data_IF_556031354145
#
_entry.id   IF_556031354145
#
_cell.length_a   1.000
_cell.length_b   1.000
_cell.length_c   1.000
_cell.angle_alpha   90.00
_cell.angle_beta   90.00
_cell.angle_gamma   90.00
#
_symmetry.space_group_name_H-M   'P 1'
#
loop_
_entity.id
_entity.type
_entity.pdbx_description
1 polymer ?
#
# COMPACT_ATOMS: atom_id res chain seq x y z
N UNK A 1 8.82 1.95 -20.28
CA UNK A 1 7.75 0.83 -19.89
C UNK A 1 8.31 -0.09 -19.66
N UNK A 2 8.72 -1.08 -20.33
CA UNK A 2 9.42 -3.08 -20.48
C UNK A 2 10.34 -2.63 -18.85
N UNK A 3 11.37 -2.02 -19.65
CA UNK A 3 12.48 -2.26 -18.64
C UNK A 3 12.34 -1.79 -17.09
N UNK A 4 11.71 -0.31 -17.51
CA UNK A 4 11.24 0.07 -15.56
C UNK A 4 10.37 -1.48 -14.76
N UNK A 5 9.37 -2.10 -15.35
CA UNK A 5 8.89 -2.95 -15.45
C UNK A 5 9.66 -4.06 -14.54
N UNK A 6 10.34 -4.50 -15.28
CA UNK A 6 11.14 -5.57 -15.13
C UNK A 6 12.00 -5.13 -13.99
N UNK A 7 12.73 -4.77 -13.88
CA UNK A 7 13.44 -3.98 -13.05
C UNK A 7 12.58 -4.46 -11.90
N UNK A 8 11.54 -2.92 -11.89
CA UNK A 8 10.89 -3.04 -10.20
C UNK A 8 9.89 -4.29 -9.39
N UNK A 9 9.52 -4.90 -10.86
CA UNK A 9 8.59 -5.96 -10.60
C UNK A 9 9.79 -7.29 -9.75
N UNK A 10 10.76 -7.72 -10.59
CA UNK A 10 11.99 -8.66 -9.70
C UNK A 10 12.72 -8.09 -8.83
N UNK A 11 12.93 -6.68 -8.53
CA UNK A 11 13.40 -6.39 -7.68
C UNK A 11 12.78 -6.45 -6.00
N UNK A 12 11.55 -5.90 -6.50
CA UNK A 12 10.55 -5.69 -5.34
C UNK A 12 9.86 -6.93 -4.65
N UNK A 13 9.14 -7.47 -5.90
CA UNK A 13 7.57 -8.31 -5.57
C UNK A 13 8.35 -10.08 -5.65
N UNK A 14 9.49 -10.16 -6.55
CA UNK A 14 10.60 -11.24 -7.14
C UNK A 14 9.11 -11.63 -8.01
N UNK A 15 9.48 -13.26 -8.27
CA UNK A 15 8.65 -14.15 -9.22
C UNK A 15 7.34 -14.33 -8.49
N UNK A 16 6.01 -14.18 -9.28
CA UNK A 16 4.77 -14.28 -8.91
C UNK A 16 4.10 -15.00 -9.74
N UNK A 17 2.49 -15.16 -9.66
CA UNK A 17 1.83 -15.44 -10.86
C UNK A 17 2.07 -14.78 -12.51
N UNK A 18 2.08 -15.28 -13.18
CA UNK A 18 2.22 -15.06 -14.55
C UNK A 18 0.56 -13.82 -15.14
N UNK A 19 -0.40 -14.24 -13.80
CA UNK A 19 -1.67 -13.20 -13.87
C UNK A 19 -1.17 -11.94 -13.54
N UNK A 20 -0.34 -12.21 -12.26
CA UNK A 20 -0.03 -10.57 -11.22
C UNK A 20 0.91 -9.59 -12.04
N UNK A 21 1.85 -10.70 -12.81
CA UNK A 21 3.25 -10.22 -13.21
C UNK A 21 2.33 -9.09 -14.78
N UNK A 22 1.39 -9.97 -15.53
CA UNK A 22 0.56 -9.13 -16.70
C UNK A 22 -0.17 -7.84 -16.16
N UNK A 23 -0.83 -7.73 -14.91
CA UNK A 23 -1.55 -7.04 -14.91
C UNK A 23 -0.49 -5.67 -14.01
N UNK A 24 0.70 -5.56 -13.52
CA UNK A 24 1.77 -5.27 -13.22
C UNK A 24 2.23 -4.26 -14.11
N UNK A 25 2.82 -5.20 -15.59
CA UNK A 25 2.95 -4.45 -16.17
C UNK A 25 2.29 -3.83 -17.56
N UNK A 26 0.26 -3.91 -17.24
CA UNK A 26 0.01 -2.91 -17.62
C UNK A 26 -0.62 -1.70 -16.99
N UNK A 27 -0.76 -1.84 -15.71
CA UNK A 27 -0.17 -0.60 -14.70
C UNK A 27 1.07 0.33 -15.28
N UNK A 28 2.18 -0.34 -15.59
CA UNK A 28 3.03 0.37 -15.86
C UNK A 28 2.80 1.13 -17.42
N UNK A 29 1.94 0.59 -18.27
CA UNK A 29 1.92 0.42 -19.78
C UNK A 29 0.94 1.75 -20.04
N UNK A 30 -0.11 1.65 -18.85
CA UNK A 30 -0.79 3.12 -18.16
C UNK A 30 -0.40 3.85 -17.72
N UNK A 31 0.75 3.79 -17.00
CA UNK A 31 1.43 4.85 -16.53
C UNK A 31 2.48 5.73 -17.28
N UNK A 32 3.12 5.23 -18.53
CA UNK A 32 3.42 6.06 -19.69
C UNK A 32 2.76 6.13 -20.59
N UNK A 33 1.28 5.32 -20.83
CA UNK A 33 0.71 6.43 -21.61
C UNK A 33 -0.12 8.23 -20.97
N UNK A 34 -0.41 7.57 -19.46
CA UNK A 34 -0.38 8.94 -19.20
C UNK A 34 0.52 9.49 -19.02
N UNK A 35 2.04 9.71 -18.62
CA UNK A 35 3.21 10.73 -19.01
C UNK A 35 3.06 11.29 -20.04
N UNK A 36 3.29 10.79 -21.05
CA UNK A 36 3.37 10.64 -23.02
C UNK A 36 1.63 12.09 -22.97
N UNK A 37 0.44 11.40 -22.30
CA UNK A 37 -0.67 12.83 -22.68
C UNK A 37 -0.54 13.46 -21.26
N UNK A 38 -0.15 13.53 -20.38
CA UNK A 38 0.11 14.39 -19.83
C UNK A 38 0.73 15.66 -20.47
N UNK A 39 2.12 15.39 -20.57
CA UNK A 39 3.52 15.95 -21.37
C UNK A 39 2.58 16.42 -22.71
N UNK A 40 1.94 16.10 -23.47
CA UNK A 40 1.17 16.42 -24.48
C UNK A 40 -0.12 18.17 -23.94
N UNK A 41 -0.85 17.48 -22.96
CA UNK A 41 -1.75 18.67 -22.04
C UNK A 41 -0.83 19.92 -21.70
N UNK A 42 0.00 19.62 -21.00
CA UNK A 42 0.89 20.64 -20.09
C UNK A 42 1.52 21.05 -21.76
N UNK A 43 2.12 21.11 -22.48
CA UNK A 43 3.16 21.61 -23.99
C UNK A 43 2.14 22.13 -24.76
N UNK A 44 1.00 21.89 -25.30
CA UNK A 44 0.20 22.49 -25.81
C UNK A 44 -0.48 24.18 -25.41
N UNK A 45 -0.86 24.45 -24.54
CA UNK A 45 -1.66 26.02 -24.26
C UNK A 45 0.22 26.40 -23.61
N UNK A 46 0.79 25.82 -23.27
CA UNK A 46 2.14 26.82 -23.03
C UNK A 46 2.95 27.93 -24.18
N UNK A 47 3.39 28.54 -23.84
CA UNK A 47 4.76 29.03 -25.12
C UNK A 47 6.36 28.37 -24.68
N UNK A 48 6.41 28.24 -23.35
CA UNK A 48 8.03 28.02 -23.35
C UNK A 48 8.15 26.82 -22.55
N UNK A 49 9.09 25.71 -23.12
CA UNK A 49 9.48 24.66 -22.37
C UNK A 49 9.60 24.55 -21.09
N UNK A 50 10.67 26.26 -20.25
CA UNK A 50 11.14 26.00 -19.19
C UNK A 50 9.55 26.64 -18.16
N UNK A 51 8.54 26.69 -18.88
CA UNK A 51 7.35 27.25 -17.89
C UNK A 51 6.74 26.06 -17.87
N UNK A 52 6.32 25.15 -19.22
CA UNK A 52 5.93 23.97 -18.97
C UNK A 52 6.58 23.00 -18.29
N UNK A 53 7.59 22.90 -18.12
CA UNK A 53 8.67 22.22 -16.79
C UNK A 53 8.38 22.77 -15.47
N UNK A 54 8.00 24.01 -15.29
CA UNK A 54 7.42 24.40 -13.45
C UNK A 54 5.89 24.12 -13.42
N UNK A 55 5.33 23.85 -14.33
CA UNK A 55 3.81 23.80 -13.96
C UNK A 55 3.52 22.04 -14.06
N UNK A 56 4.03 21.34 -14.64
CA UNK A 56 4.25 19.87 -14.69
C UNK A 56 4.88 19.54 -13.26
N UNK A 57 6.26 19.91 -12.51
CA UNK A 57 6.47 19.70 -11.27
C UNK A 57 5.60 19.92 -10.30
N UNK A 58 4.72 21.14 -10.81
CA UNK A 58 3.60 21.74 -9.78
C UNK A 58 2.40 20.36 -9.58
N UNK A 59 2.28 20.62 -10.84
CA UNK A 59 0.77 19.46 -10.74
C UNK A 59 0.98 17.80 -10.65
N UNK A 60 2.44 17.23 -11.17
CA UNK A 60 2.91 16.46 -10.64
C UNK A 60 2.93 16.13 -9.25
N UNK A 61 3.51 17.12 -8.70
CA UNK A 61 3.49 17.21 -7.18
C UNK A 61 2.58 16.87 -6.24
N UNK A 62 1.24 17.38 -6.97
CA UNK A 62 -0.20 17.11 -6.15
C UNK A 62 -0.68 15.88 -6.89
N UNK A 63 -0.15 15.55 -7.89
CA UNK A 63 -0.80 13.74 -8.00
C UNK A 63 -0.44 12.98 -7.17
N UNK A 64 1.11 13.15 -6.82
CA UNK A 64 1.94 12.06 -5.85
C UNK A 64 1.60 12.17 -4.34
N UNK A 65 1.48 14.10 -4.07
CA UNK A 65 0.52 13.82 -2.76
C UNK A 65 -1.14 13.05 -2.36
N UNK A 66 -1.51 13.34 -3.42
CA UNK A 66 -2.69 12.79 -2.99
C UNK A 66 -3.50 11.58 -3.69
N UNK A 67 -2.01 11.09 -3.42
CA UNK A 67 -1.88 9.43 -4.34
C UNK A 67 -2.80 8.58 -2.90
N UNK A 68 -2.56 8.76 -2.10
CA UNK A 68 -2.81 8.08 -0.73
C UNK A 68 -1.99 6.96 -0.37
N UNK A 69 -0.56 7.30 -0.48
CA UNK A 69 0.32 6.86 -0.15
C UNK A 69 1.03 7.20 1.15
N UNK A 70 1.38 9.00 1.41
CA UNK A 70 1.35 9.25 2.18
C UNK A 70 0.25 9.60 3.66
N UNK A 71 -0.70 9.96 2.94
CA UNK A 71 -2.40 10.05 3.78
C UNK A 71 -3.30 9.30 3.07
N UNK A 72 -4.07 8.39 4.12
CA UNK A 72 -5.10 7.96 3.40
C UNK A 72 -6.45 8.60 3.78
N UNK A 73 -7.07 8.09 2.30
CA UNK A 73 -8.52 8.68 2.25
C UNK A 73 -9.43 9.43 3.07
N UNK A 74 -8.96 8.48 4.59
CA UNK A 74 -9.88 9.20 5.42
C UNK A 74 -9.03 10.40 6.59
N UNK A 75 -7.57 10.41 6.47
CA UNK A 75 -6.99 11.47 7.00
C UNK A 75 -7.09 12.81 6.26
N UNK A 76 -7.75 12.84 5.05
CA UNK A 76 -7.58 13.89 4.40
C UNK A 76 -8.64 14.77 4.58
N UNK A 77 -8.94 16.29 4.78
CA UNK A 77 -9.97 16.89 4.97
C UNK A 77 -11.11 16.57 4.11
N UNK A 78 -12.11 16.49 3.67
CA UNK A 78 -13.08 16.74 2.98
C UNK A 78 -13.36 17.43 1.44
N UNK A 79 -12.87 18.10 1.86
CA UNK A 79 -12.57 19.58 0.47
C UNK A 79 -11.77 18.42 -0.41
N UNK A 80 -10.27 17.85 -0.29
CA UNK A 80 -9.25 17.29 -0.63
C UNK A 80 -9.86 16.06 -1.64
N UNK A 81 -10.67 15.25 -0.95
CA UNK A 81 -11.42 13.67 -1.44
C UNK A 81 -11.74 13.55 -3.19
N UNK A 82 -12.01 14.86 -3.79
CA UNK A 82 -11.98 15.08 -4.83
C UNK A 82 -10.56 14.87 -5.83
N UNK A 83 -9.72 15.32 -5.21
CA UNK A 83 -8.55 15.26 -5.74
C UNK A 83 -7.69 13.87 -5.78
N UNK A 84 -7.93 12.96 -4.68
CA UNK A 84 -7.66 11.51 -4.85
C UNK A 84 -8.82 10.83 -5.68
N UNK A 85 -9.81 11.22 -6.42
CA UNK A 85 -10.75 10.59 -7.09
C UNK A 85 -10.18 10.70 -8.39
N UNK A 86 -9.91 12.17 -8.67
CA UNK A 86 -9.23 12.60 -9.96
C UNK A 86 -7.93 11.90 -10.29
N UNK A 87 -7.17 11.79 -9.10
CA UNK A 87 -5.45 11.56 -9.17
C UNK A 87 -5.30 10.32 -10.15
N UNK A 88 -4.57 10.15 -11.44
CA UNK A 88 -4.80 9.19 -11.77
C UNK A 88 -3.34 8.21 -10.99
N UNK A 89 -2.60 8.40 -10.42
CA UNK A 89 -1.50 8.08 -9.23
C UNK A 89 -1.99 7.28 -8.04
N UNK A 90 -3.25 7.39 -7.57
CA UNK A 90 -3.70 7.09 -7.21
C UNK A 90 -4.24 5.53 -7.49
N UNK A 91 -4.99 5.39 -8.69
CA UNK A 91 -5.09 3.90 -9.39
C UNK A 91 -3.96 3.25 -9.43
N UNK A 92 -3.22 3.92 -9.70
CA UNK A 92 -1.77 2.93 -10.07
C UNK A 92 -0.83 1.91 -9.04
N UNK A 93 -1.09 3.35 -7.95
CA UNK A 93 -0.38 2.73 -6.94
C UNK A 93 -0.98 1.59 -6.19
N UNK A 94 -2.47 1.57 -5.81
CA UNK A 94 -3.57 1.13 -5.44
C UNK A 94 -2.96 -0.61 -6.73
N UNK A 95 -3.46 -0.30 -7.81
CA UNK A 95 -2.90 -1.42 -8.61
C UNK A 95 -2.20 -2.19 -8.26
N UNK A 96 -1.06 -1.04 -8.44
CA UNK A 96 0.67 -2.21 -8.13
C UNK A 96 0.88 -2.68 -6.71
N UNK A 97 0.31 -2.06 -5.90
CA UNK A 97 0.40 -2.33 -4.15
C UNK A 97 -0.52 -3.90 -4.23
N UNK A 98 -2.01 -4.01 -4.40
CA UNK A 98 -2.91 -4.80 -4.57
C UNK A 98 -2.41 -6.25 -4.96
N UNK A 99 -2.13 -6.06 -6.77
CA UNK A 99 -1.59 -7.46 -7.63
C UNK A 99 -0.28 -7.50 -6.55
N UNK A 100 0.95 -6.75 -6.19
CA UNK A 100 2.09 -6.96 -5.75
C UNK A 100 1.72 -7.66 -4.57
N UNK A 101 1.39 -7.68 -3.90
CA UNK A 101 1.71 -7.97 -2.01
C UNK A 101 0.37 -8.42 -1.63
N UNK A 102 -0.98 -8.78 -2.21
CA UNK A 102 -2.48 -9.29 -1.81
C UNK A 102 -2.01 -11.11 -2.00
N UNK A 103 -2.46 -11.44 -0.37
CA UNK A 103 -2.50 -13.03 0.00
C UNK A 103 -0.96 -13.26 0.40
N UNK A 104 0.19 -12.30 0.50
CA UNK A 104 1.35 -12.66 0.87
C UNK A 104 1.02 -12.90 3.17
N UNK A 105 2.07 -13.50 3.38
CA UNK A 105 1.56 -13.53 4.77
C UNK A 105 2.70 -12.96 5.33
N UNK A 106 2.48 -12.01 6.58
CA UNK A 106 3.49 -11.19 6.82
C UNK A 106 3.77 -11.86 8.47
N UNK A 107 5.27 -11.81 8.29
CA UNK A 107 5.97 -12.23 9.79
C UNK A 107 6.29 -11.39 10.62
N UNK A 108 5.71 -10.69 11.61
CA UNK A 108 6.06 -9.54 12.71
C UNK A 108 7.50 -9.75 12.92
N UNK A 109 8.59 -8.96 12.78
CA UNK A 109 9.51 -8.56 13.30
C UNK A 109 9.79 -8.08 15.00
N UNK A 110 10.89 -8.53 15.95
CA UNK A 110 10.89 -8.80 17.01
C UNK A 110 10.24 -6.88 17.63
N UNK A 111 10.39 -5.63 16.77
CA UNK A 111 9.97 -4.40 16.84
C UNK A 111 8.67 -4.09 16.20
N UNK A 112 8.13 -4.98 16.23
CA UNK A 112 6.66 -5.28 15.64
C UNK A 112 5.44 -6.04 16.38
N UNK A 113 6.56 -6.73 17.23
CA UNK A 113 5.72 -7.48 18.01
C UNK A 113 4.74 -6.40 19.54
N UNK A 114 3.80 -6.61 19.39
CA UNK A 114 3.24 -6.01 20.48
C UNK A 114 3.21 -7.50 21.73
N UNK A 115 4.15 -6.59 22.96
CA UNK A 115 4.24 -7.74 24.02
C UNK A 115 3.82 -6.63 25.35
N UNK A 116 3.27 -7.73 25.59
CA UNK A 116 2.08 -7.28 26.91
C UNK A 116 2.05 -8.90 28.07
N UNK A 117 1.89 -8.33 29.31
CA UNK A 117 1.72 -9.20 30.19
C UNK A 117 0.93 -9.88 30.72
N UNK A 118 0.30 -10.73 30.58
CA UNK A 118 -1.31 -11.49 31.03
C UNK A 118 -1.43 -11.01 32.62
N UNK A 119 -2.69 -11.53 32.86
CA UNK A 119 -3.21 -11.37 34.33
C UNK A 119 -2.62 -12.74 35.33
N UNK A 120 -1.98 -12.32 36.36
CA UNK A 120 -1.32 -13.91 37.53
C UNK A 120 -2.51 -14.67 37.60
N UNK A 121 -1.44 -16.13 36.64
CA UNK A 121 -2.35 -16.88 36.63
C UNK A 121 -2.58 -17.22 35.13
N UNK A 122 -2.86 -16.55 34.32
CA UNK A 122 -3.38 -16.81 33.21
C UNK A 122 -2.01 -17.28 32.28
N UNK A 123 -2.41 -17.84 30.94
CA UNK A 123 -1.35 -18.61 29.95
C UNK A 123 -1.77 -17.45 29.00
N UNK A 124 -0.98 -16.44 28.23
CA UNK A 124 -0.94 -15.77 27.01
C UNK A 124 -2.26 -16.32 26.11
N UNK A 125 -2.22 -17.41 25.74
CA UNK A 125 -3.09 -18.27 25.20
C UNK A 125 -4.51 -17.94 25.57
N UNK A 126 -4.81 -18.51 26.94
CA UNK A 126 -5.97 -18.17 27.61
C UNK A 126 -6.47 -16.59 27.52
N UNK A 127 -5.63 -16.06 27.40
CA UNK A 127 -5.83 -14.50 28.24
C UNK A 127 -6.73 -13.67 26.77
N UNK A 128 -5.72 -14.51 25.49
CA UNK A 128 -5.95 -13.67 24.07
C UNK A 128 -7.03 -14.54 23.37
N UNK A 129 -7.65 -15.61 24.37
CA UNK A 129 -8.71 -16.20 23.48
C UNK A 129 -9.74 -15.72 22.90
N UNK A 130 -10.42 -15.10 24.11
CA UNK A 130 -11.50 -14.11 23.51
C UNK A 130 -11.38 -12.85 22.42
N UNK A 131 -10.07 -12.53 22.42
CA UNK A 131 -9.92 -11.76 21.92
C UNK A 131 -9.83 -11.90 20.13
N UNK A 132 -8.72 -13.11 19.98
CA UNK A 132 -8.85 -13.64 18.54
C UNK A 132 -10.20 -14.43 18.58
N UNK A 133 -11.37 -14.33 18.83
CA UNK A 133 -12.91 -15.22 19.02
C UNK A 133 -13.43 -14.29 18.51
N UNK A 134 -13.35 -12.67 19.31
CA UNK A 134 -13.54 -11.54 18.44
C UNK A 134 -13.62 -10.94 17.28
N UNK A 135 -13.04 -11.90 16.67
CA UNK A 135 -12.32 -10.88 15.50
C UNK A 135 -11.17 -10.29 15.17
N UNK A 136 -10.20 -10.56 16.26
CA UNK A 136 -8.76 -10.19 15.75
C UNK A 136 -7.72 -10.87 14.64
N UNK A 137 -6.94 -10.16 13.70
CA UNK A 137 -6.74 -10.76 12.31
C UNK A 137 -4.89 -11.23 12.54
N UNK A 138 -4.94 -10.90 13.85
CA UNK A 138 -3.09 -11.15 14.28
C UNK A 138 -3.14 -12.64 14.65
N UNK A 139 -1.48 -12.87 14.53
CA UNK A 139 -1.43 -14.37 15.47
C UNK A 139 -0.60 -14.27 16.89
N UNK A 140 -0.63 -14.79 17.78
CA UNK A 140 0.09 -14.93 18.84
C UNK A 140 1.08 -15.90 18.77
N UNK A 141 2.43 -15.61 19.18
CA UNK A 141 3.67 -16.38 18.76
C UNK A 141 4.08 -17.34 19.96
N UNK A 142 3.47 -17.64 21.07
CA UNK A 142 3.51 -17.82 22.38
C UNK A 142 2.86 -18.12 23.20
N UNK A 143 1.86 -19.42 22.92
CA UNK A 143 0.53 -19.22 23.47
C UNK A 143 0.77 -19.62 24.94
N UNK A 144 1.94 -20.73 25.28
CA UNK A 144 2.01 -21.20 26.55
C UNK A 144 2.70 -20.21 27.70
N UNK A 145 3.16 -18.94 27.36
CA UNK A 145 3.68 -17.89 28.16
C UNK A 145 3.30 -17.86 28.88
N UNK A 146 3.92 -17.29 30.57
CA UNK A 146 2.96 -16.81 31.31
C UNK A 146 3.47 -15.39 31.57
N UNK A 147 4.61 -15.08 30.72
CA UNK A 147 5.10 -13.66 30.82
C UNK A 147 5.74 -12.89 29.43
N UNK A 148 5.47 -12.44 28.76
CA UNK A 148 5.85 -11.23 27.84
C UNK A 148 5.36 -12.21 26.63
N UNK A 149 3.85 -11.97 26.59
CA UNK A 149 3.43 -12.30 25.50
C UNK A 149 3.80 -11.52 24.58
N UNK A 150 4.02 -12.09 23.10
CA UNK A 150 4.38 -11.57 21.85
C UNK A 150 3.68 -11.72 20.61
N UNK A 151 2.39 -10.76 20.80
CA UNK A 151 1.41 -10.59 19.45
C UNK A 151 1.83 -10.17 18.42
N UNK A 152 1.53 -10.43 16.85
CA UNK A 152 1.40 -9.89 15.89
C UNK A 152 0.36 -9.56 15.38
N UNK A 153 -0.08 -8.29 15.54
CA UNK A 153 -1.19 -7.47 14.94
C UNK A 153 -1.50 -7.85 13.42
N UNK A 154 -0.99 -8.25 13.07
CA UNK A 154 -0.66 -8.66 11.15
C UNK A 154 -0.46 -9.79 10.81
N UNK A 155 -1.62 -10.13 9.66
CA UNK A 155 -1.59 -11.80 9.79
C UNK A 155 -1.40 -12.35 7.79
N UNK A 156 -1.49 -11.17 7.03
CA UNK A 156 -1.61 -11.11 5.92
C UNK A 156 -1.94 -9.74 5.40
N UNK A 157 -1.26 -8.84 4.60
CA UNK A 157 -1.00 -7.72 3.56
C UNK A 157 -2.01 -7.05 3.35
N UNK A 158 -3.39 -8.02 2.99
CA UNK A 158 -4.36 -7.56 3.18
C UNK A 158 -5.09 -6.40 3.74
N UNK A 159 -4.90 -6.66 5.08
CA UNK A 159 -5.01 -6.37 6.09
C UNK A 159 -4.72 -5.03 6.18
N UNK A 160 -3.21 -4.64 5.69
CA UNK A 160 -2.86 -3.46 5.62
C UNK A 160 -3.37 -2.63 4.60
N UNK A 161 -3.32 -3.16 3.32
CA UNK A 161 -4.48 -3.09 2.12
C UNK A 161 -5.69 -2.22 2.10
N UNK A 162 -6.28 -3.14 3.08
CA UNK A 162 -7.57 -2.70 3.43
C UNK A 162 -7.73 -1.54 4.30
N UNK A 163 -6.92 -1.31 4.99
CA UNK A 163 -6.83 0.50 5.50
C UNK A 163 -6.87 1.55 4.43
N UNK A 164 -6.09 1.57 3.99
CA UNK A 164 -6.12 2.07 2.39
C UNK A 164 -7.33 2.02 1.89
N UNK A 165 -8.51 1.41 1.82
CA UNK A 165 -9.30 1.30 1.12
C UNK A 165 -9.05 0.64 -0.27
N UNK A 166 -7.80 -0.58 -0.09
CA UNK A 166 -7.54 -1.40 -1.28
C UNK A 166 -7.79 -2.89 -1.26
N UNK A 167 -8.46 -2.88 -1.96
CA UNK A 167 -8.73 -4.70 -2.39
C UNK A 167 -8.34 -5.33 -3.75
N UNK A 168 -8.36 -6.48 -3.64
CA UNK A 168 -8.36 -7.42 -4.38
C UNK A 168 -9.25 -7.69 -5.32
#
# INVERSE_FOLDING_TARGET
>A
GVITFAIFNYTVFGIRSSEDQGLILLFFVYFYVLVGTFAAMVIAPLPDATTAGRVTTVLFSMMLLFAGVFQTPTALPGFWIFMYRVSPMTYLVGGVSVTGLAGDTIICSDSELAIFQPPTGETCGSYMQQYIEQGALGTLLNPQATTDCSYCPLRYTDQILARSGMYY
#
